data_IF_160683714297
#
_entry.id   IF_160683714297
#
_cell.length_a   1.000
_cell.length_b   1.000
_cell.length_c   1.000
_cell.angle_alpha   90.00
_cell.angle_beta   90.00
_cell.angle_gamma   90.00
#
_symmetry.space_group_name_H-M   'P 1'
#
loop_
_entity.id
_entity.type
_entity.pdbx_description
1 polymer ?
#
# COMPACT_ATOMS: atom_id res chain seq x y z
N UNK A 1 -8.28 24.60 8.26
CA UNK A 1 -6.88 24.66 7.81
C UNK A 1 -6.53 23.57 6.69
N UNK A 2 -5.86 24.42 5.72
CA UNK A 2 -5.14 23.21 4.90
C UNK A 2 -4.56 22.40 5.43
N UNK A 3 -5.09 21.15 5.32
CA UNK A 3 -3.43 20.09 5.94
C UNK A 3 -2.62 19.88 4.40
N UNK A 4 -1.73 20.35 4.30
CA UNK A 4 -0.42 20.12 3.54
C UNK A 4 -0.02 18.43 4.03
N UNK A 5 0.01 17.55 3.57
CA UNK A 5 0.49 16.03 3.66
C UNK A 5 2.19 16.47 3.07
N UNK A 6 3.29 16.28 3.83
CA UNK A 6 4.21 16.10 3.32
C UNK A 6 4.48 14.49 2.35
N UNK A 7 4.01 14.56 1.21
CA UNK A 7 4.32 13.50 0.56
C UNK A 7 5.88 12.91 0.20
N UNK A 8 6.42 11.59 0.76
CA UNK A 8 7.45 11.04 0.34
C UNK A 8 7.36 10.20 -0.60
N UNK A 9 8.05 10.21 -1.92
CA UNK A 9 7.89 9.73 -3.30
C UNK A 9 9.08 8.90 -3.40
N UNK A 10 9.14 7.70 -4.48
CA UNK A 10 9.78 6.66 -4.52
C UNK A 10 9.53 6.67 -6.13
N UNK A 11 10.47 6.37 -6.58
CA UNK A 11 10.85 5.78 -8.12
C UNK A 11 11.53 4.53 -7.94
N UNK A 12 10.35 3.34 -8.58
CA UNK A 12 10.89 2.15 -8.66
C UNK A 12 10.93 1.52 -9.49
N UNK A 13 12.08 1.43 -10.35
CA UNK A 13 12.34 0.19 -11.56
C UNK A 13 12.69 -1.01 -11.83
N UNK A 14 12.97 -1.78 -12.59
CA UNK A 14 13.45 -3.07 -12.85
C UNK A 14 13.36 -3.20 -14.06
N UNK A 15 14.29 -3.77 -14.57
CA UNK A 15 14.52 -4.20 -16.60
C UNK A 15 13.96 -5.93 -16.22
N UNK A 16 13.73 -6.77 -15.33
CA UNK A 16 13.37 -7.84 -16.05
C UNK A 16 12.22 -8.49 -14.36
N UNK A 17 11.91 -7.82 -13.75
CA UNK A 17 10.08 -8.01 -12.69
C UNK A 17 9.30 -8.08 -13.74
N UNK A 18 8.63 -8.96 -14.04
CA UNK A 18 7.04 -9.18 -14.50
C UNK A 18 6.04 -8.97 -13.04
N UNK A 19 6.45 -8.55 -12.31
CA UNK A 19 5.34 -8.07 -11.14
C UNK A 19 6.45 -7.41 -10.06
N UNK A 20 6.29 -6.23 -9.78
CA UNK A 20 6.63 -5.72 -8.79
C UNK A 20 5.39 -5.40 -7.18
N UNK A 21 6.14 -5.46 -6.21
CA UNK A 21 5.42 -5.52 -4.69
C UNK A 21 6.07 -4.17 -4.17
N UNK A 22 5.02 -3.44 -3.62
CA UNK A 22 5.58 -2.16 -2.74
C UNK A 22 4.93 -2.72 -1.26
N UNK A 23 5.11 -2.46 -0.61
CA UNK A 23 4.61 -2.97 0.57
C UNK A 23 5.01 -1.35 2.05
N UNK A 24 3.94 -1.24 2.73
CA UNK A 24 4.28 -0.27 4.01
C UNK A 24 4.66 -1.42 4.83
N UNK A 25 4.99 -0.52 6.08
CA UNK A 25 5.19 -0.66 7.60
C UNK A 25 4.04 -1.74 7.97
N UNK A 26 3.64 -2.05 8.94
CA UNK A 26 2.60 -3.04 10.12
C UNK A 26 2.25 -1.37 10.83
N UNK A 27 0.72 -0.86 10.75
CA UNK A 27 0.36 0.27 11.26
C UNK A 27 -0.64 -0.34 12.60
N UNK A 28 0.32 -0.54 13.96
CA UNK A 28 -0.65 -0.83 15.09
C UNK A 28 -1.99 0.12 15.76
N UNK A 29 -2.85 -0.56 16.12
CA UNK A 29 -4.05 0.53 16.90
C UNK A 29 -4.93 0.55 15.79
N UNK A 30 -4.79 -0.62 15.35
CA UNK A 30 -6.54 -1.04 14.32
C UNK A 30 -7.39 -1.59 15.65
N UNK A 31 -8.76 -0.64 15.33
CA UNK A 31 -9.81 -1.57 16.17
C UNK A 31 -10.37 -2.19 15.23
N UNK A 32 -11.31 -3.54 15.55
CA UNK A 32 -11.49 -4.45 15.06
C UNK A 32 -12.93 -3.94 14.47
N UNK A 33 -13.83 -4.04 13.41
CA UNK A 33 -14.95 -3.26 12.88
C UNK A 33 -14.86 -2.17 12.37
N UNK A 34 -13.79 -1.10 12.22
CA UNK A 34 -13.41 -0.10 11.75
C UNK A 34 -13.48 0.20 10.20
N UNK A 35 -14.02 0.92 9.73
CA UNK A 35 -14.02 1.24 8.20
C UNK A 35 -12.25 1.57 7.74
N UNK A 36 -11.21 0.77 7.16
CA UNK A 36 -9.86 1.33 6.37
C UNK A 36 -9.96 1.31 4.71
N UNK A 37 -9.22 2.32 4.52
CA UNK A 37 -9.26 2.98 2.99
C UNK A 37 -7.77 2.89 2.58
N UNK A 38 -7.06 2.50 1.74
CA UNK A 38 -5.56 2.54 1.13
C UNK A 38 -5.73 3.43 0.24
N UNK A 39 -5.04 4.90 -0.03
CA UNK A 39 -4.91 5.58 -1.08
C UNK A 39 -3.48 5.78 -1.24
N UNK A 40 -3.20 5.93 -2.62
CA UNK A 40 -1.33 6.04 -3.40
C UNK A 40 -1.98 6.85 -4.18
N UNK A 41 -0.64 7.66 -5.00
CA UNK A 41 -0.64 8.25 -5.99
C UNK A 41 0.43 7.92 -6.73
N UNK A 42 0.24 7.66 -8.02
CA UNK A 42 1.47 6.89 -9.10
C UNK A 42 1.59 8.04 -10.59
N UNK A 43 2.55 7.65 -11.21
CA UNK A 43 3.41 8.42 -12.14
C UNK A 43 3.80 7.32 -13.11
N UNK A 44 3.50 7.07 -13.91
CA UNK A 44 4.13 5.98 -14.57
C UNK A 44 4.98 6.48 -16.01
N UNK A 45 6.15 6.65 -16.03
CA UNK A 45 6.79 7.07 -16.48
C UNK A 45 7.47 6.18 -17.96
N UNK A 46 6.89 4.86 -18.07
CA UNK A 46 7.30 3.54 -19.35
C UNK A 46 6.60 3.18 -19.08
N UNK A 47 5.50 2.47 -20.42
CA UNK A 47 5.44 1.36 -20.26
C UNK A 47 3.69 1.56 -19.52
N UNK A 48 2.60 0.56 -19.45
CA UNK A 48 1.62 0.11 -19.06
C UNK A 48 1.06 -0.30 -17.92
N UNK A 49 0.73 0.15 -17.12
CA UNK A 49 1.23 -0.85 -15.44
C UNK A 49 -0.83 -1.36 -14.90
N UNK A 50 -0.57 -2.50 -14.56
CA UNK A 50 -1.88 -2.58 -13.45
C UNK A 50 -1.65 -2.57 -12.23
N UNK A 51 -2.01 -1.61 -11.49
CA UNK A 51 -2.06 -1.21 -10.54
C UNK A 51 -3.51 -2.41 -9.44
N UNK A 52 -2.95 -2.84 -8.58
CA UNK A 52 -3.75 -3.14 -8.08
C UNK A 52 -3.23 -2.87 -6.05
N UNK A 53 -4.37 -2.36 -5.30
CA UNK A 53 -4.36 -1.60 -3.95
C UNK A 53 -5.01 -2.99 -3.49
N UNK A 54 -4.15 -3.35 -2.02
CA UNK A 54 -4.71 -4.32 -1.11
C UNK A 54 -4.32 -4.19 0.56
N UNK A 55 -5.41 -3.98 1.47
CA UNK A 55 -5.21 -4.01 2.56
C UNK A 55 -4.60 -5.37 3.41
N UNK A 56 -3.87 -5.62 3.86
CA UNK A 56 -3.29 -6.80 4.93
C UNK A 56 -3.85 -7.07 6.21
N UNK A 57 -4.54 -7.74 7.16
CA UNK A 57 -4.99 -7.46 7.96
C UNK A 57 -3.75 -9.37 8.82
N UNK A 58 -3.92 -8.43 10.15
CA UNK A 58 -2.33 -9.48 10.26
C UNK A 58 -3.78 -9.24 12.26
N UNK A 59 -3.28 -10.77 12.70
CA UNK A 59 -3.58 -10.39 14.52
C UNK A 59 -2.46 -9.81 15.23
N UNK A 60 -2.53 -9.94 16.46
CA UNK A 60 -1.50 -9.17 17.56
C UNK A 60 -0.29 -10.22 18.00
N UNK A 61 0.21 -10.94 17.17
CA UNK A 61 0.98 -12.23 16.82
C UNK A 61 1.40 -11.80 15.34
N UNK A 62 1.18 -11.01 14.44
CA UNK A 62 1.91 -10.76 13.26
C UNK A 62 1.26 -12.26 12.53
N UNK A 63 0.53 -12.55 12.76
CA UNK A 63 0.10 -13.93 12.11
C UNK A 63 -1.10 -12.99 11.17
N UNK A 64 -0.68 -13.67 9.54
CA UNK A 64 -1.61 -13.23 8.54
C UNK A 64 -3.04 -13.84 8.27
N UNK A 65 -4.05 -12.97 8.46
CA UNK A 65 -5.22 -13.30 8.32
C UNK A 65 -6.07 -13.68 6.99
N UNK A 66 -5.85 -12.44 6.37
CA UNK A 66 -6.89 -11.91 5.14
C UNK A 66 -6.18 -10.47 4.32
N UNK A 67 -6.95 -10.68 3.37
CA UNK A 67 -6.18 -9.43 2.08
C UNK A 67 -7.59 -8.71 1.74
N UNK A 68 -7.45 -7.29 1.68
CA UNK A 68 -8.79 -6.93 1.10
C UNK A 68 -8.76 -6.76 -0.53
N UNK A 69 -9.83 -7.23 -1.12
CA UNK A 69 -10.05 -7.84 -2.30
C UNK A 69 -10.66 -6.21 -3.10
#
# INVERSE_FOLDING_TARGET
>A
AEHFFDFYSLTATSSTATVSVLRSGIYPGVVEGENWRAETYFTVSAGGWQIAIAIRWYDETDTYLSTST
#
